data_IF_655150353917
#
_entry.id   IF_655150353917
#
_cell.length_a   1.000
_cell.length_b   1.000
_cell.length_c   1.000
_cell.angle_alpha   90.00
_cell.angle_beta   90.00
_cell.angle_gamma   90.00
#
_symmetry.space_group_name_H-M   'P 1'
#
loop_
_entity.id
_entity.type
_entity.pdbx_description
1 polymer ?
#
# COMPACT_ATOMS: atom_id res chain seq x y z
N UNK A 1 -0.26 -21.47 8.89
CA UNK A 1 0.38 -21.02 8.15
C UNK A 1 0.21 -19.71 8.42
N UNK A 2 1.37 -18.76 7.98
CA UNK A 2 1.34 -17.29 9.00
C UNK A 2 0.77 -16.35 8.04
N UNK A 3 0.52 -14.93 8.41
CA UNK A 3 -0.23 -13.87 7.87
C UNK A 3 0.46 -13.55 6.27
N UNK A 4 1.81 -13.26 6.62
CA UNK A 4 2.64 -13.05 5.67
C UNK A 4 2.37 -14.30 4.22
N UNK A 5 2.03 -15.61 5.03
CA UNK A 5 2.29 -16.49 3.14
C UNK A 5 1.18 -15.98 3.08
N UNK A 6 -0.43 -15.96 3.03
CA UNK A 6 -1.71 -15.37 2.99
C UNK A 6 -1.57 -14.27 2.35
N UNK A 7 -0.82 -13.02 2.33
CA UNK A 7 -1.21 -11.98 2.43
C UNK A 7 0.08 -11.76 1.09
N UNK A 8 1.35 -12.64 0.97
CA UNK A 8 1.92 -13.21 -0.60
C UNK A 8 1.69 -14.13 -1.51
N UNK A 9 0.46 -14.73 -1.38
CA UNK A 9 -0.33 -15.09 -2.09
C UNK A 9 -1.47 -14.72 -2.84
N UNK A 10 -1.97 -13.44 -1.85
CA UNK A 10 -2.94 -12.85 -2.44
C UNK A 10 -2.93 -11.83 -3.46
N UNK A 11 -1.46 -11.62 -3.29
CA UNK A 11 -0.80 -10.50 -4.60
C UNK A 11 0.08 -10.75 -5.48
N UNK A 12 -0.20 -12.34 -5.14
CA UNK A 12 1.19 -13.22 -6.38
C UNK A 12 0.70 -12.94 -8.04
N UNK A 13 -0.48 -12.84 -8.23
CA UNK A 13 -1.07 -12.69 -9.26
C UNK A 13 -0.53 -10.99 -10.14
N UNK A 14 -0.59 -9.93 -9.11
CA UNK A 14 0.11 -8.71 -9.28
C UNK A 14 1.38 -8.91 -9.73
N UNK A 15 1.98 -9.19 -8.67
CA UNK A 15 3.25 -9.54 -8.89
C UNK A 15 3.79 -10.08 -9.72
N UNK A 16 3.47 -11.55 -9.91
CA UNK A 16 4.27 -11.93 -11.00
C UNK A 16 3.80 -10.95 -12.67
N UNK A 17 2.79 -10.81 -12.70
CA UNK A 17 1.89 -10.14 -14.10
C UNK A 17 3.41 -8.53 -13.88
N UNK A 18 3.52 -8.03 -13.09
CA UNK A 18 4.81 -7.12 -12.79
C UNK A 18 6.15 -7.16 -12.98
N UNK A 19 6.24 -8.56 -12.65
CA UNK A 19 7.87 -8.74 -12.86
C UNK A 19 8.30 -9.52 -13.67
N UNK A 20 7.44 -10.39 -14.31
CA UNK A 20 7.59 -10.97 -15.78
C UNK A 20 7.74 -10.07 -16.91
N UNK A 21 6.83 -8.39 -17.08
CA UNK A 21 6.64 -7.92 -17.52
C UNK A 21 8.49 -7.16 -17.91
N UNK A 22 8.94 -7.02 -16.52
CA UNK A 22 10.00 -6.38 -16.36
C UNK A 22 11.33 -7.23 -16.59
N UNK A 23 11.07 -8.44 -16.23
CA UNK A 23 11.96 -9.28 -16.61
C UNK A 23 12.09 -9.91 -17.96
N UNK A 24 10.71 -9.81 -19.24
CA UNK A 24 10.76 -10.26 -19.89
C UNK A 24 11.66 -9.11 -20.92
N UNK A 25 11.35 -7.86 -20.81
CA UNK A 25 11.92 -6.67 -21.16
C UNK A 25 13.24 -6.80 -20.85
N UNK A 26 14.52 -6.62 -19.92
CA UNK A 26 15.17 -6.63 -19.64
C UNK A 26 15.93 -7.78 -20.27
N UNK A 27 15.20 -9.18 -20.44
CA UNK A 27 16.27 -10.32 -21.38
C UNK A 27 16.07 -9.91 -22.55
N UNK A 28 15.31 -8.67 -23.19
CA UNK A 28 15.84 -8.36 -24.78
C UNK A 28 16.54 -7.56 -24.91
N UNK A 29 17.41 -6.71 -24.00
CA UNK A 29 17.99 -5.70 -24.17
C UNK A 29 19.96 -6.60 -23.66
N UNK A 30 21.09 -5.62 -24.47
CA UNK A 30 21.85 -6.31 -24.39
C UNK A 30 22.92 -5.14 -24.04
N UNK A 31 22.17 -3.77 -24.06
CA UNK A 31 22.98 -3.26 -23.33
C UNK A 31 22.05 -2.13 -22.38
N UNK A 32 22.61 -0.80 -21.40
CA UNK A 32 21.80 -0.10 -21.11
C UNK A 32 21.88 1.32 -22.13
N UNK A 33 20.57 1.47 -22.49
CA UNK A 33 20.58 2.62 -23.13
C UNK A 33 19.42 3.32 -22.96
N UNK A 34 18.43 4.81 -23.77
CA UNK A 34 17.67 5.35 -23.04
C UNK A 34 16.29 4.73 -23.67
N UNK A 35 16.34 3.60 -24.28
CA UNK A 35 15.14 2.54 -24.94
C UNK A 35 14.83 1.78 -24.03
N UNK A 36 15.80 1.37 -23.23
CA UNK A 36 15.47 0.26 -22.32
C UNK A 36 14.66 0.99 -20.58
N UNK A 37 14.92 2.22 -20.65
CA UNK A 37 14.44 3.24 -19.53
C UNK A 37 12.98 3.74 -20.15
N UNK A 38 12.75 3.93 -21.10
CA UNK A 38 11.31 4.62 -22.15
C UNK A 38 10.25 3.28 -22.36
N UNK A 39 11.18 1.96 -22.16
CA UNK A 39 10.06 1.00 -22.16
C UNK A 39 10.01 0.59 -20.64
N UNK A 40 10.97 0.53 -19.87
CA UNK A 40 10.69 0.51 -18.96
C UNK A 40 9.81 1.53 -17.79
N UNK A 41 9.35 2.71 -18.20
CA UNK A 41 8.64 3.99 -17.67
C UNK A 41 7.53 3.12 -17.83
N UNK A 42 6.90 2.92 -19.49
CA UNK A 42 5.69 2.26 -20.19
C UNK A 42 5.73 1.20 -18.93
N UNK A 43 6.27 0.18 -18.65
CA UNK A 43 5.62 -0.89 -18.11
C UNK A 43 5.00 -0.55 -16.40
N UNK A 44 5.49 0.17 -15.93
CA UNK A 44 5.56 1.36 -14.65
C UNK A 44 4.20 1.77 -14.91
N UNK A 45 4.09 2.24 -15.97
CA UNK A 45 2.86 3.21 -16.08
C UNK A 45 1.83 2.31 -16.43
N UNK A 46 1.79 1.42 -17.11
CA UNK A 46 0.74 0.36 -17.38
C UNK A 46 0.63 -0.82 -16.15
N UNK A 47 1.19 -0.98 -15.32
CA UNK A 47 1.18 -1.39 -14.19
C UNK A 47 0.56 -0.75 -13.38
N UNK A 48 -0.09 0.75 -13.36
CA UNK A 48 -0.96 1.48 -12.62
C UNK A 48 0.13 2.17 -11.66
N UNK A 49 1.20 2.37 -11.41
CA UNK A 49 2.11 3.00 -10.44
C UNK A 49 2.02 4.10 -10.84
N UNK A 50 1.53 4.83 -11.74
CA UNK A 50 1.11 6.48 -12.53
C UNK A 50 2.46 7.28 -13.16
N UNK A 51 2.42 8.07 -13.66
CA UNK A 51 3.16 8.84 -14.30
C UNK A 51 4.50 9.29 -13.71
N UNK A 52 4.01 10.35 -12.67
CA UNK A 52 4.86 10.95 -12.00
C UNK A 52 5.96 9.77 -11.12
N UNK A 53 5.45 8.88 -10.54
CA UNK A 53 5.87 8.23 -9.63
C UNK A 53 7.34 7.15 -10.86
N UNK A 54 6.59 6.74 -11.70
CA UNK A 54 7.38 6.11 -13.17
C UNK A 54 8.64 7.27 -13.52
N UNK A 55 8.40 8.18 -13.54
CA UNK A 55 9.40 9.23 -14.63
C UNK A 55 10.32 9.27 -13.24
N UNK A 56 9.92 9.35 -12.18
CA UNK A 56 10.81 9.85 -10.68
C UNK A 56 11.55 8.36 -10.53
N UNK A 57 11.08 7.25 -10.93
CA UNK A 57 11.75 5.68 -10.88
C UNK A 57 12.86 5.76 -11.73
N UNK A 58 12.27 6.02 -12.89
CA UNK A 58 13.08 6.11 -14.13
C UNK A 58 14.88 7.01 -14.14
N UNK A 59 14.55 8.35 -13.83
CA UNK A 59 15.04 9.17 -13.87
C UNK A 59 16.33 8.83 -12.40
N UNK A 60 15.78 8.21 -11.11
CA UNK A 60 16.92 7.74 -10.17
C UNK A 60 17.68 6.87 -10.55
N UNK A 61 17.07 5.74 -11.35
CA UNK A 61 17.44 4.43 -11.69
C UNK A 61 18.77 4.89 -13.33
N UNK A 62 18.64 5.72 -13.62
CA UNK A 62 19.46 6.75 -14.52
C UNK A 62 20.68 6.91 -14.09
N UNK A 63 20.60 7.69 -13.03
CA UNK A 63 21.99 8.39 -12.27
C UNK A 63 22.06 7.52 -11.47
N UNK A 64 21.79 6.31 -10.86
CA UNK A 64 22.52 5.11 -10.07
C UNK A 64 23.10 4.42 -10.66
N UNK A 65 22.77 4.00 -11.94
CA UNK A 65 23.06 3.07 -13.42
C UNK A 65 24.58 3.67 -13.87
N UNK A 66 24.63 5.28 -14.01
CA UNK A 66 25.44 5.76 -14.30
C UNK A 66 26.41 6.28 -13.16
N UNK A 67 25.89 6.54 -12.24
CA UNK A 67 27.17 6.59 -10.87
C UNK A 67 28.11 5.29 -10.75
N UNK A 68 27.33 4.33 -10.56
CA UNK A 68 28.17 2.81 -10.25
C UNK A 68 28.56 2.29 -11.48
N UNK A 69 28.29 2.74 -12.41
CA UNK A 69 29.05 2.42 -13.95
C UNK A 69 28.52 0.77 -14.11
N UNK A 70 26.83 1.09 -14.09
CA UNK A 70 25.93 -0.66 -14.50
C UNK A 70 26.47 -0.98 -16.20
N UNK A 71 26.62 -1.87 -16.35
CA UNK A 71 26.42 -1.93 -17.61
C UNK A 71 25.52 -3.23 -18.43
N UNK A 72 25.29 -3.91 -17.41
CA UNK A 72 24.51 -5.28 -17.44
C UNK A 72 23.07 -5.26 -17.05
N UNK A 73 22.42 -5.18 -17.92
CA UNK A 73 20.97 -5.35 -17.85
C UNK A 73 20.14 -6.23 -16.67
N UNK A 74 21.09 -7.34 -16.45
CA UNK A 74 20.00 -8.52 -15.37
C UNK A 74 20.38 -7.77 -14.20
N UNK A 75 21.08 -6.07 -13.93
CA UNK A 75 21.18 -5.89 -12.73
C UNK A 75 20.47 -4.46 -12.39
N UNK A 76 19.82 -4.22 -13.44
CA UNK A 76 18.92 -3.39 -13.15
C UNK A 76 17.75 -3.74 -12.02
N UNK A 77 17.32 -4.90 -12.40
CA UNK A 77 16.24 -4.94 -11.63
C UNK A 77 16.19 -5.53 -9.97
N UNK A 78 17.71 -5.48 -9.32
CA UNK A 78 18.42 -5.22 -8.53
C UNK A 78 18.28 -3.90 -8.22
N UNK A 79 18.74 -3.10 -8.87
CA UNK A 79 19.09 -1.63 -8.98
C UNK A 79 17.53 -0.69 -8.38
N UNK A 80 16.17 -1.41 -9.14
CA UNK A 80 15.37 -1.25 -9.50
C UNK A 80 14.14 -1.20 -7.90
N UNK A 81 14.74 -2.45 -7.12
CA UNK A 81 13.91 -2.89 -6.43
C UNK A 81 14.30 -2.10 -4.74
N UNK A 82 15.48 -2.00 -5.17
CA UNK A 82 16.32 -1.19 -4.39
C UNK A 82 16.01 0.32 -3.85
N UNK A 83 15.70 1.09 -5.02
CA UNK A 83 14.94 2.45 -5.38
C UNK A 83 13.25 2.51 -5.02
N UNK A 84 13.28 1.71 -5.20
CA UNK A 84 11.38 1.47 -4.86
C UNK A 84 11.48 1.19 -3.38
N UNK A 85 12.48 0.09 -2.83
CA UNK A 85 12.19 -0.06 -1.32
C UNK A 85 12.73 1.14 -0.41
N UNK A 86 13.82 2.02 -0.67
CA UNK A 86 14.30 3.32 -0.46
C UNK A 86 12.65 4.80 -0.77
N UNK A 87 11.97 4.87 -1.64
CA UNK A 87 11.00 5.58 -1.55
C UNK A 87 10.19 4.83 -0.66
N UNK A 88 9.85 3.92 -0.79
CA UNK A 88 8.65 2.86 0.40
C UNK A 88 9.20 3.23 1.36
N UNK A 89 10.72 3.08 2.12
CA UNK A 89 10.98 3.56 3.73
C UNK A 89 10.68 5.20 4.03
N UNK A 90 9.42 5.25 4.18
CA UNK A 90 9.40 6.68 4.99
C UNK A 90 8.71 6.54 6.23
N UNK A 91 8.58 7.25 7.01
CA UNK A 91 7.72 7.26 8.44
C UNK A 91 6.26 7.17 8.72
N UNK A 92 6.52 5.95 8.18
CA UNK A 92 4.67 4.86 7.87
C UNK A 92 3.73 5.41 9.28
N UNK A 93 4.52 5.53 10.33
CA UNK A 93 4.40 5.84 11.80
C UNK A 93 2.66 6.69 11.51
N UNK A 94 1.39 5.98 12.36
CA UNK A 94 0.26 6.85 12.55
C UNK A 94 0.72 7.85 13.85
N UNK A 95 0.91 9.04 13.00
CA UNK A 95 0.72 9.82 13.72
C UNK A 95 -0.59 10.86 14.79
N UNK A 96 -0.66 10.23 16.26
CA UNK A 96 -1.25 10.51 16.92
C UNK A 96 -0.89 11.17 18.23
N UNK A 97 -0.66 12.74 17.95
CA UNK A 97 0.03 13.96 18.93
C UNK A 97 -1.07 14.05 19.54
N UNK A 98 -2.51 14.29 19.26
CA UNK A 98 -3.39 15.45 20.15
C UNK A 98 -3.93 14.65 20.83
N UNK A 99 -5.21 15.59 21.64
CA UNK A 99 -5.66 14.64 22.65
C UNK A 99 -7.04 15.58 22.79
N UNK A 100 -8.39 14.30 22.24
CA UNK A 100 -8.33 13.24 21.16
C UNK A 100 -8.09 13.61 19.98
N UNK A 101 -6.82 12.36 19.41
CA UNK A 101 -6.85 12.94 18.04
C UNK A 101 -8.18 11.93 17.67
N UNK A 102 -8.12 12.21 16.15
CA UNK A 102 -9.49 11.72 15.51
C UNK A 102 -9.07 11.05 13.94
N UNK A 103 -9.12 9.86 13.49
CA UNK A 103 -9.06 9.24 12.49
C UNK A 103 -9.96 9.00 11.85
N UNK A 104 -10.14 9.81 10.42
CA UNK A 104 -11.57 9.97 9.88
C UNK A 104 -11.15 8.22 8.55
N UNK A 105 -12.33 7.24 8.35
CA UNK A 105 -11.76 6.29 7.44
C UNK A 105 -13.25 6.58 6.56
N UNK A 106 -12.24 7.05 5.11
CA UNK A 106 -13.66 6.94 4.25
C UNK A 106 -13.30 6.04 2.93
N UNK A 107 -14.25 6.18 1.99
CA UNK A 107 -14.49 5.26 0.93
C UNK A 107 -15.56 4.71 0.30
N UNK A 108 -15.53 3.86 -0.72
CA UNK A 108 -17.04 3.40 -1.50
C UNK A 108 -17.20 2.04 -0.49
N UNK A 109 -18.28 1.99 -1.07
CA UNK A 109 -18.97 0.54 -0.39
C UNK A 109 -18.08 -0.33 -1.01
N UNK A 110 -17.78 -1.64 0.41
CA UNK A 110 -16.95 -2.82 -0.15
C UNK A 110 -15.42 -2.78 -0.17
N UNK A 111 -14.73 -1.38 -0.37
CA UNK A 111 -13.29 -1.07 0.12
C UNK A 111 -12.91 -1.66 1.31
N UNK A 112 -13.60 -2.39 2.27
CA UNK A 112 -12.70 -2.77 3.90
C UNK A 112 -12.66 -1.51 4.62
N UNK A 113 -13.11 -0.41 4.65
CA UNK A 113 -13.75 0.16 5.86
C UNK A 113 -13.85 -0.32 7.01
N UNK A 114 -14.94 -0.71 6.93
CA UNK A 114 -15.09 -1.22 8.61
C UNK A 114 -14.47 -2.34 9.10
N UNK A 115 -13.83 -3.14 8.19
CA UNK A 115 -12.47 -4.16 8.59
C UNK A 115 -11.24 -3.60 9.04
N UNK A 116 -11.02 -2.05 8.39
CA UNK A 116 -10.19 -1.53 8.27
C UNK A 116 -9.73 -0.71 9.73
N UNK A 117 -10.98 0.32 10.35
CA UNK A 117 -11.77 0.24 11.75
C UNK A 117 -10.89 -0.38 12.52
N UNK A 118 -12.15 -1.87 12.32
CA UNK A 118 -11.65 -2.63 13.48
C UNK A 118 -10.22 -2.90 13.58
N UNK A 119 -9.49 -3.42 12.99
CA UNK A 119 -7.74 -3.72 12.78
C UNK A 119 -7.11 -2.72 13.57
N UNK A 120 -7.64 -1.35 13.22
CA UNK A 120 -7.41 -0.17 13.55
C UNK A 120 -7.28 -0.05 14.82
N UNK A 121 -8.46 0.01 15.62
CA UNK A 121 -9.00 0.08 16.89
C UNK A 121 -8.15 -1.31 17.50
N UNK A 122 -8.24 -2.58 17.15
CA UNK A 122 -7.39 -3.46 18.09
C UNK A 122 -5.75 -2.90 18.16
N UNK A 123 -5.22 -2.49 17.11
CA UNK A 123 -3.87 -2.19 16.86
C UNK A 123 -3.59 -1.07 18.10
N UNK A 124 -4.13 -0.19 18.00
CA UNK A 124 -3.93 1.38 18.64
C UNK A 124 -4.89 0.52 20.60
N UNK A 125 -5.46 -0.24 20.80
CA UNK A 125 -5.59 -0.37 21.94
C UNK A 125 -4.37 -1.63 22.71
N UNK A 126 -4.11 -2.42 21.96
CA UNK A 126 -3.17 -3.11 22.47
C UNK A 126 -1.52 -1.83 22.10
N UNK A 127 -1.28 -0.51 21.79
CA UNK A 127 -0.85 -0.24 22.15
C UNK A 127 -1.07 0.96 23.56
N UNK A 128 -1.93 0.44 24.45
CA UNK A 128 -2.23 1.24 25.57
C UNK A 128 -2.96 2.30 25.35
N UNK A 129 -3.47 2.57 24.36
CA UNK A 129 -4.25 3.73 23.68
C UNK A 129 -6.15 3.23 24.53
N UNK A 130 -6.38 4.59 24.67
CA UNK A 130 -8.01 4.63 24.76
C UNK A 130 -8.59 4.65 23.27
N UNK A 131 -9.64 4.05 22.86
CA UNK A 131 -10.16 4.06 21.61
C UNK A 131 -11.37 4.05 21.90
N UNK A 132 -12.17 5.01 20.87
CA UNK A 132 -13.70 4.96 20.80
C UNK A 132 -13.87 4.45 19.69
N UNK A 133 -14.93 3.71 18.88
CA UNK A 133 -15.18 3.94 17.40
C UNK A 133 -16.26 4.61 18.12
N UNK A 134 -17.20 5.86 16.29
CA UNK A 134 -17.96 6.35 15.88
C UNK A 134 -18.67 5.77 14.51
N UNK A 135 -19.49 5.19 14.86
CA UNK A 135 -20.56 4.94 13.44
C UNK A 135 -21.33 6.01 12.52
N UNK A 136 -20.21 6.44 11.77
CA UNK A 136 -21.24 7.49 11.15
C UNK A 136 -22.24 7.15 9.54
N UNK A 137 -22.25 5.86 9.91
CA UNK A 137 -22.87 5.11 8.32
C UNK A 137 -24.56 5.25 8.97
N UNK A 138 -24.91 5.69 8.86
CA UNK A 138 -26.57 6.04 9.87
C UNK A 138 -27.79 5.58 8.79
N UNK A 139 -27.66 5.04 7.60
CA UNK A 139 -28.65 4.75 6.81
C UNK A 139 -28.55 2.83 6.67
N UNK A 140 -27.55 2.19 7.20
CA UNK A 140 -27.52 0.94 7.07
C UNK A 140 -27.17 0.47 8.03
N UNK A 141 -28.75 0.00 8.99
CA UNK A 141 -28.57 -0.68 9.66
C UNK A 141 -27.70 -2.22 10.22
N UNK A 142 -27.15 -2.66 9.45
CA UNK A 142 -26.51 -3.61 9.51
C UNK A 142 -24.30 -3.50 9.14
N UNK A 143 -24.30 -2.01 8.81
CA UNK A 143 -23.46 -1.83 8.74
C UNK A 143 -23.05 -1.42 10.15
N UNK A 144 -23.67 -0.48 11.00
CA UNK A 144 -23.19 -0.28 12.09
C UNK A 144 -23.48 -1.89 13.26
N UNK A 145 -24.49 -2.83 13.20
CA UNK A 145 -24.26 -4.08 13.81
C UNK A 145 -22.75 -4.69 13.48
N UNK A 146 -22.41 -4.71 12.24
CA UNK A 146 -20.87 -5.01 11.89
C UNK A 146 -19.88 -4.30 12.31
N UNK A 147 -19.89 -3.25 12.48
CA UNK A 147 -18.97 -2.41 13.10
C UNK A 147 -18.73 -2.36 14.79
N UNK A 148 -19.97 -2.99 15.28
CA UNK A 148 -20.13 -3.55 16.72
C UNK A 148 -19.65 -4.43 17.02
N UNK A 149 -19.38 -5.56 15.97
CA UNK A 149 -18.62 -6.73 16.34
C UNK A 149 -17.57 -6.47 16.15
N UNK A 150 -16.51 -6.07 15.26
CA UNK A 150 -15.69 -5.42 15.92
C UNK A 150 -14.71 -4.86 16.87
N UNK A 151 -15.63 -3.84 17.46
CA UNK A 151 -15.59 -3.20 18.40
C UNK A 151 -15.43 -4.29 19.49
N UNK A 152 -16.23 -4.69 19.67
CA UNK A 152 -16.38 -6.52 20.46
C UNK A 152 -14.72 -7.17 20.52
N UNK A 153 -14.74 -7.48 19.29
CA UNK A 153 -13.48 -8.35 19.47
C UNK A 153 -12.24 -7.63 19.48
N UNK A 154 -12.37 -6.07 19.06
CA UNK A 154 -11.25 -5.25 19.62
C UNK A 154 -10.86 -4.86 20.91
N UNK A 155 -12.08 -5.09 21.80
CA UNK A 155 -12.38 -5.04 23.35
C UNK A 155 -12.43 -2.90 23.53
N UNK A 156 -12.90 -2.53 22.71
CA UNK A 156 -13.19 -0.98 22.43
C UNK A 156 -14.67 -0.47 22.19
N UNK A 157 -14.80 0.12 22.91
CA UNK A 157 -16.15 1.63 23.40
C UNK A 157 -16.65 1.54 22.22
N UNK A 158 -18.05 1.28 21.44
CA UNK A 158 -18.05 2.12 20.09
C UNK A 158 -19.68 2.84 20.50
N UNK A 159 -19.82 4.15 19.77
CA UNK A 159 -21.18 4.80 19.74
C UNK A 159 -21.39 5.18 18.58
N UNK A 160 -22.83 4.63 18.16
CA UNK A 160 -23.49 4.99 16.77
C UNK A 160 -24.95 5.64 17.41
N UNK A 161 -25.39 6.76 16.12
CA UNK A 161 -26.92 6.97 16.02
C UNK A 161 -27.38 6.45 15.81
N UNK A 162 -29.18 7.01 16.16
CA UNK A 162 -30.24 6.43 15.79
C UNK A 162 -30.40 6.24 13.84
N UNK A 163 -31.14 5.41 13.44
CA UNK A 163 -31.63 5.80 12.12
C UNK A 163 -31.86 7.22 11.50
N UNK A 164 -30.83 7.63 10.40
CA UNK A 164 -30.86 9.26 10.33
C UNK A 164 -30.29 10.14 11.05
N UNK A 165 -29.52 10.19 11.98
CA UNK A 165 -29.07 10.99 12.81
C UNK A 165 -28.14 11.53 12.23
#
# INVERSE_FOLDING_TARGET
>A
MGFFTKFSNGLKKTRDSITGAIDSMLSSFTKIDEELFEELEEILIMSDIGMATSSKICDTLRERVKAEGIKDPELIKGVLRDIISEMLDTDNALKISTKPSVIFVIGVNGVGKTTTVGKLASILKNQGKKVLIASCDTFRAAASEQLKEWANRAGVDIIYGGEGA
#
